data_IF_900954216190
#
_entry.id   IF_900954216190
#
_cell.length_a   1.000
_cell.length_b   1.000
_cell.length_c   1.000
_cell.angle_alpha   90.00
_cell.angle_beta   90.00
_cell.angle_gamma   90.00
#
_symmetry.space_group_name_H-M   'P 1'
#
loop_
_entity.id
_entity.type
_entity.pdbx_description
1 polymer ?
#
# COMPACT_ATOMS: atom_id res chain seq x y z
N UNK A 1 -2.81 8.71 14.51
CA UNK A 1 -3.35 8.28 15.58
C UNK A 1 -2.31 9.04 17.24
N UNK A 2 -2.52 8.93 18.52
CA UNK A 2 -2.11 10.03 19.36
C UNK A 2 -0.61 9.07 19.84
N UNK A 3 -1.09 7.59 19.52
CA UNK A 3 0.83 6.92 19.41
C UNK A 3 1.50 7.62 18.39
N UNK A 4 1.50 8.00 17.77
CA UNK A 4 2.38 8.39 16.26
C UNK A 4 2.96 9.68 16.73
N UNK A 5 4.17 10.12 16.64
CA UNK A 5 5.10 11.49 16.35
C UNK A 5 4.43 12.12 15.08
N UNK A 6 4.57 13.92 14.97
CA UNK A 6 3.89 14.69 14.50
C UNK A 6 4.35 14.09 12.83
N UNK A 7 5.77 13.66 12.67
CA UNK A 7 6.01 13.39 11.12
C UNK A 7 5.41 12.19 10.72
N UNK A 8 5.78 11.15 11.75
CA UNK A 8 4.69 9.36 11.25
C UNK A 8 3.37 9.79 10.66
N UNK A 9 2.67 10.90 12.25
CA UNK A 9 1.36 11.41 12.01
C UNK A 9 1.21 12.25 10.52
N UNK A 10 1.99 13.09 9.66
CA UNK A 10 1.84 13.76 8.92
C UNK A 10 1.93 12.73 7.79
N UNK A 11 2.45 11.69 7.71
CA UNK A 11 2.77 10.95 6.61
C UNK A 11 2.05 10.03 5.96
N UNK A 12 0.80 9.93 6.71
CA UNK A 12 -0.24 9.28 6.66
C UNK A 12 -1.75 9.52 5.32
N UNK A 13 -1.84 11.01 5.73
CA UNK A 13 -3.17 11.63 4.80
C UNK A 13 -3.04 11.28 3.30
N UNK A 14 -2.30 11.53 2.73
CA UNK A 14 -2.22 11.38 1.48
C UNK A 14 -2.09 10.08 0.92
N UNK A 15 -1.57 9.26 1.25
CA UNK A 15 -1.42 7.97 1.26
C UNK A 15 -2.42 7.03 1.44
N UNK A 16 -2.88 7.36 2.35
CA UNK A 16 -3.66 6.16 2.64
C UNK A 16 -5.26 6.99 2.10
N UNK A 17 -5.58 8.26 2.07
CA UNK A 17 -6.51 8.69 1.33
C UNK A 17 -6.82 8.28 -0.16
N UNK A 18 -5.54 8.49 -0.92
CA UNK A 18 -5.21 7.96 -2.08
C UNK A 18 -5.65 6.57 -2.60
N UNK A 19 -4.91 5.69 -1.37
CA UNK A 19 -4.98 4.33 -1.86
C UNK A 19 -6.39 3.78 -1.60
N UNK A 20 -7.23 4.20 -0.31
CA UNK A 20 -8.59 4.07 0.18
C UNK A 20 -9.70 4.52 -1.01
N UNK A 21 -9.71 5.83 -1.48
CA UNK A 21 -10.42 6.30 -2.85
C UNK A 21 -10.72 5.16 -3.87
N UNK A 22 -9.06 5.19 -4.35
CA UNK A 22 -9.29 4.54 -5.71
C UNK A 22 -9.20 2.51 -5.67
N UNK A 23 -8.54 2.12 -4.35
CA UNK A 23 -8.72 0.65 -4.41
C UNK A 23 -9.89 0.10 -3.66
N UNK A 24 -10.37 0.69 -2.49
CA UNK A 24 -11.81 0.10 -1.61
C UNK A 24 -12.36 1.06 -2.32
N UNK A 25 -12.72 2.91 -2.59
CA UNK A 25 -13.89 3.09 -3.26
C UNK A 25 -14.51 3.12 -4.46
N UNK A 26 -13.13 3.02 -5.74
CA UNK A 26 -13.65 2.87 -6.81
C UNK A 26 -13.21 1.76 -7.46
N UNK A 27 -12.02 1.20 -7.11
CA UNK A 27 -12.07 -0.20 -7.55
C UNK A 27 -12.76 -1.47 -6.57
N UNK A 28 -13.16 -1.33 -5.62
CA UNK A 28 -14.26 -2.32 -4.62
C UNK A 28 -13.54 -3.68 -4.98
N UNK A 29 -11.84 -3.45 -4.75
CA UNK A 29 -11.37 -4.99 -4.53
C UNK A 29 -11.98 -5.78 -3.30
N UNK A 30 -12.20 -7.21 -3.81
CA UNK A 30 -12.43 -8.15 -3.01
C UNK A 30 -11.50 -9.51 -2.41
N UNK A 31 -11.33 -9.83 -1.60
CA UNK A 31 -11.02 -10.66 -1.18
C UNK A 31 -11.04 -11.94 -2.05
N UNK A 32 -9.28 -12.84 -2.24
CA UNK A 32 -9.12 -13.55 -3.37
C UNK A 32 -9.02 -12.69 -4.72
N UNK A 33 -9.26 -11.33 -5.21
CA UNK A 33 -8.72 -10.65 -5.94
C UNK A 33 -7.47 -10.39 -6.55
N UNK A 34 -6.64 -10.31 -7.51
CA UNK A 34 -5.68 -9.04 -7.84
C UNK A 34 -5.69 -7.64 -8.10
N UNK A 35 -4.52 -7.36 -7.43
CA UNK A 35 -4.04 -5.89 -7.49
C UNK A 35 -2.65 -5.80 -7.74
N UNK A 36 -2.84 -5.31 -9.21
CA UNK A 36 -1.18 -4.85 -9.65
C UNK A 36 -1.22 -3.65 -9.20
N UNK A 37 0.42 -3.05 -8.59
CA UNK A 37 0.40 -1.89 -8.26
C UNK A 37 1.78 -1.37 -8.80
N UNK A 38 2.16 -0.37 -9.53
CA UNK A 38 2.99 0.53 -9.94
C UNK A 38 3.85 1.12 -9.17
N UNK A 39 5.30 0.91 -8.76
CA UNK A 39 5.84 1.63 -7.95
C UNK A 39 6.09 1.36 -6.65
N UNK A 40 6.25 -0.05 -6.29
CA UNK A 40 5.66 -0.61 -5.46
C UNK A 40 6.80 0.10 -3.29
N UNK A 41 7.56 0.55 -3.72
CA UNK A 41 8.70 1.34 -2.75
C UNK A 41 8.36 2.81 -3.06
N UNK A 42 7.48 3.15 -3.61
CA UNK A 42 7.25 4.77 -3.05
C UNK A 42 5.99 4.74 -1.98
N UNK A 43 5.56 6.17 -1.23
CA UNK A 43 4.67 5.84 -0.33
C UNK A 43 3.42 5.83 -0.47
N UNK A 44 2.78 6.02 -1.76
CA UNK A 44 1.36 5.10 -2.28
C UNK A 44 1.32 3.40 -2.58
N UNK A 45 2.87 3.09 -3.23
CA UNK A 45 3.20 1.71 -3.26
C UNK A 45 3.15 1.20 -1.97
N UNK A 46 3.48 1.42 -1.43
CA UNK A 46 4.05 0.71 0.65
C UNK A 46 2.87 0.77 1.12
N UNK A 47 2.00 1.79 0.98
CA UNK A 47 0.38 2.18 1.89
C UNK A 47 -0.58 1.03 1.00
N UNK A 48 -0.24 0.56 -0.61
CA UNK A 48 -1.13 0.08 -0.76
C UNK A 48 -0.76 -1.38 -0.80
N UNK A 49 0.28 -1.65 -0.31
CA UNK A 49 0.85 -3.13 -0.34
C UNK A 49 0.14 -3.66 1.19
N UNK A 50 0.18 -2.71 2.12
CA UNK A 50 -0.39 -3.25 3.51
C UNK A 50 -1.84 -2.92 3.26
N UNK A 51 -2.70 -2.08 2.70
CA UNK A 51 -3.99 -2.06 2.58
C UNK A 51 -4.46 -3.13 1.98
N UNK A 52 -3.77 -3.77 0.83
CA UNK A 52 -3.87 -5.06 0.00
C UNK A 52 -3.89 -6.51 1.34
N UNK A 53 -2.69 -6.69 1.84
CA UNK A 53 -2.54 -7.65 2.85
C UNK A 53 -4.06 -7.19 3.50
N UNK A 54 -4.23 -6.68 4.35
CA UNK A 54 -5.44 -6.43 5.10
C UNK A 54 -6.43 -6.82 4.49
N UNK A 55 -7.12 -6.60 3.06
CA UNK A 55 -7.93 -6.69 3.19
C UNK A 55 -8.13 -8.19 2.31
N UNK A 56 -6.85 -8.98 2.16
CA UNK A 56 -7.01 -10.29 1.90
C UNK A 56 -6.74 -10.37 0.63
N UNK A 57 -6.49 -9.79 -0.28
CA UNK A 57 -6.32 -9.57 -2.01
C UNK A 57 -4.86 -9.80 -2.44
N UNK A 58 -4.80 -10.08 -3.53
CA UNK A 58 -3.48 -10.74 -3.62
C UNK A 58 -2.38 -9.86 -4.52
N UNK A 59 -1.47 -9.79 -3.97
CA UNK A 59 -0.74 -8.02 -4.45
C UNK A 59 0.43 -8.62 -5.55
N UNK A 60 0.34 -7.63 -6.42
CA UNK A 60 2.24 -8.05 -7.40
C UNK A 60 2.41 -6.03 -7.40
N UNK A 61 3.69 -5.99 -7.15
CA UNK A 61 4.24 -4.75 -7.31
C UNK A 61 5.46 -4.74 -8.31
N UNK A 62 5.70 -3.68 -9.10
CA UNK A 62 6.74 -3.48 -9.71
C UNK A 62 7.42 -2.64 -8.70
N UNK A 63 8.68 -2.75 -9.06
CA UNK A 63 10.28 -2.07 -8.43
C UNK A 63 10.97 -2.18 -9.14
N UNK A 64 12.11 -0.90 -9.09
CA UNK A 64 13.56 -0.43 -9.56
C UNK A 64 14.88 -1.31 -9.02
N UNK A 65 14.55 -1.88 -8.17
CA UNK A 65 15.74 -2.85 -7.77
C UNK A 65 15.29 -4.04 -6.61
N UNK A 66 16.40 -4.81 -6.44
CA UNK A 66 15.91 -5.50 -5.49
C UNK A 66 15.97 -5.74 -4.30
N UNK A 67 16.57 -4.84 -3.68
CA UNK A 67 16.19 -4.04 -2.01
C UNK A 67 14.99 -3.39 -2.55
N UNK A 68 14.12 -2.88 -3.22
CA UNK A 68 12.84 -1.97 -2.94
C UNK A 68 11.96 -3.52 -3.42
N UNK A 69 12.22 -4.89 -3.74
CA UNK A 69 11.49 -5.99 -4.09
C UNK A 69 11.55 -6.46 -2.36
N UNK A 70 12.72 -6.68 -1.79
CA UNK A 70 12.55 -7.18 -0.74
C UNK A 70 11.68 -6.38 0.78
N UNK A 71 12.26 -5.15 0.34
CA UNK A 71 11.31 -4.04 1.29
C UNK A 71 9.76 -3.90 1.45
N UNK A 72 9.30 -4.32 -0.41
CA UNK A 72 8.41 -4.66 -0.40
C UNK A 72 7.78 -6.03 0.10
N UNK A 73 8.10 -6.82 0.36
CA UNK A 73 8.00 -8.33 0.70
C UNK A 73 7.78 -8.55 2.32
N UNK A 74 8.58 -7.51 2.92
CA UNK A 74 8.61 -7.17 4.01
C UNK A 74 7.15 -6.63 4.51
N UNK A 75 6.61 -5.64 3.70
CA UNK A 75 5.38 -4.77 4.32
C UNK A 75 3.93 -5.91 3.72
N UNK A 76 4.28 -6.82 3.45
CA UNK A 76 3.35 -7.53 2.61
C UNK A 76 2.69 -8.12 1.10
#
# INVERSE_FOLDING_TARGET
PDTFDLTAAAALPEVLATVYSNVVGRGRVRIGEWLLVHGGGSGIGTAAIQVANLLGVKIVVTVGSAEKAEFCRELG
#
